data_IF_095903751291
#
_entry.id   IF_095903751291
#
_cell.length_a   1.000
_cell.length_b   1.000
_cell.length_c   1.000
_cell.angle_alpha   90.00
_cell.angle_beta   90.00
_cell.angle_gamma   90.00
#
_symmetry.space_group_name_H-M   'P 1'
#
loop_
_entity.id
_entity.type
_entity.pdbx_description
1 polymer ?
#
# COMPACT_ATOMS: atom_id res chain seq x y z
N UNK A 1 -12.62 -2.15 -19.65
CA UNK A 1 -13.91 -2.65 -19.54
C UNK A 1 -13.62 -4.25 -20.53
N UNK A 2 -15.09 -4.82 -20.45
CA UNK A 2 -15.35 -6.17 -20.87
C UNK A 2 -16.56 -6.47 -20.89
N UNK A 3 -17.35 -6.91 -22.23
CA UNK A 3 -18.43 -7.08 -22.32
C UNK A 3 -19.35 -8.50 -21.38
N UNK A 4 -18.58 -9.36 -20.94
CA UNK A 4 -19.00 -10.67 -20.83
C UNK A 4 -18.34 -10.95 -19.02
N UNK A 5 -17.24 -9.74 -18.81
CA UNK A 5 -16.88 -10.01 -17.63
C UNK A 5 -15.31 -11.21 -17.21
N UNK A 6 -15.21 -11.60 -18.65
CA UNK A 6 -14.04 -12.48 -18.51
C UNK A 6 -12.65 -12.10 -19.73
N UNK A 7 -12.84 -11.53 -20.38
CA UNK A 7 -11.56 -10.85 -21.46
C UNK A 7 -11.78 -9.39 -21.61
N UNK A 8 -10.49 -8.73 -20.52
CA UNK A 8 -10.44 -7.10 -20.16
C UNK A 8 -9.60 -6.31 -21.50
N UNK A 9 -10.51 -5.11 -21.74
CA UNK A 9 -9.48 -3.83 -22.31
C UNK A 9 -9.55 -3.11 -21.93
N UNK A 10 -8.70 -2.11 -21.90
CA UNK A 10 -8.21 -0.93 -21.74
C UNK A 10 -9.49 0.13 -21.98
N UNK A 11 -9.68 1.25 -21.23
CA UNK A 11 -10.83 1.84 -21.61
C UNK A 11 -9.79 3.41 -22.86
N UNK A 12 -10.61 3.37 -23.58
CA UNK A 12 -10.18 4.80 -24.29
C UNK A 12 -11.16 6.22 -24.57
N UNK A 13 -9.81 6.89 -25.09
CA UNK A 13 -10.66 8.35 -24.65
C UNK A 13 -11.37 8.57 -26.08
N UNK A 14 -12.60 8.98 -25.66
CA UNK A 14 -13.68 9.22 -26.97
C UNK A 14 -14.64 10.09 -26.69
N UNK A 15 -14.89 11.05 -27.17
CA UNK A 15 -15.84 12.08 -27.56
C UNK A 15 -17.24 11.47 -27.21
N UNK A 16 -17.79 10.69 -28.45
CA UNK A 16 -18.77 9.95 -28.47
C UNK A 16 -19.33 8.43 -27.57
N UNK A 17 -19.97 8.18 -27.06
CA UNK A 17 -20.59 7.20 -26.37
C UNK A 17 -20.12 5.88 -27.02
N UNK A 18 -18.77 5.24 -27.12
CA UNK A 18 -18.61 3.97 -27.92
C UNK A 18 -17.73 3.34 -26.43
N UNK A 19 -17.84 1.62 -26.86
CA UNK A 19 -18.02 0.42 -25.61
C UNK A 19 -16.43 0.92 -25.67
N UNK A 20 -16.29 1.09 -24.88
CA UNK A 20 -14.96 1.27 -23.82
C UNK A 20 -14.54 2.24 -23.92
N UNK A 21 -15.25 3.28 -24.47
CA UNK A 21 -14.84 5.21 -24.55
C UNK A 21 -14.82 5.79 -22.93
N UNK A 22 -14.60 6.87 -22.92
CA UNK A 22 -14.47 7.89 -22.03
C UNK A 22 -14.16 9.06 -22.53
N UNK A 23 -15.10 10.33 -21.99
CA UNK A 23 -14.77 11.36 -22.42
C UNK A 23 -14.06 12.27 -21.43
N UNK A 24 -12.94 11.95 -20.81
CA UNK A 24 -12.25 12.71 -20.08
C UNK A 24 -10.48 12.79 -20.44
N UNK A 25 -10.72 14.18 -20.75
CA UNK A 25 -9.56 14.36 -21.67
C UNK A 25 -8.17 14.01 -20.83
N UNK A 26 -7.68 13.77 -19.03
CA UNK A 26 -6.93 13.53 -18.63
C UNK A 26 -6.86 11.75 -18.83
N UNK A 27 -7.45 11.10 -19.73
CA UNK A 27 -7.00 9.80 -19.86
C UNK A 27 -5.98 9.21 -20.68
N UNK A 28 -5.43 8.85 -19.89
CA UNK A 28 -3.76 8.09 -20.71
C UNK A 28 -3.92 6.74 -20.67
N UNK A 29 -3.74 6.27 -21.79
CA UNK A 29 -3.33 4.54 -21.88
C UNK A 29 -4.51 3.87 -20.75
N UNK A 30 -5.86 4.29 -20.68
CA UNK A 30 -6.86 3.78 -19.74
C UNK A 30 -6.32 3.74 -18.54
N UNK A 31 -5.85 5.54 -17.99
CA UNK A 31 -5.13 5.48 -17.09
C UNK A 31 -5.72 7.00 -16.72
N UNK A 32 -6.42 7.29 -15.28
CA UNK A 32 -6.49 8.45 -14.88
C UNK A 32 -5.89 9.19 -13.79
N UNK A 33 -5.34 10.53 -13.30
CA UNK A 33 -4.75 10.34 -12.06
C UNK A 33 -5.79 11.48 -11.33
N UNK A 34 -5.72 11.23 -9.89
CA UNK A 34 -6.60 12.37 -9.16
C UNK A 34 -5.95 13.75 -8.79
N UNK A 35 -6.70 14.77 -9.24
CA UNK A 35 -6.27 16.09 -8.72
C UNK A 35 -6.23 16.02 -6.95
N UNK A 36 -5.55 17.42 -6.36
CA UNK A 36 -5.56 17.54 -5.07
C UNK A 36 -6.59 16.99 -4.57
N UNK A 37 -8.12 17.52 -5.04
CA UNK A 37 -9.45 17.14 -4.31
C UNK A 37 -9.80 15.55 -4.11
N UNK A 38 -8.66 14.66 -4.74
CA UNK A 38 -8.76 13.48 -4.55
C UNK A 38 -9.73 12.61 -5.32
N UNK A 39 -10.30 12.87 -6.11
CA UNK A 39 -11.46 13.26 -7.44
C UNK A 39 -11.20 12.62 -8.63
N UNK A 40 -12.03 11.50 -8.97
CA UNK A 40 -11.50 10.75 -10.35
C UNK A 40 -13.56 10.94 -11.40
N UNK A 41 -13.14 11.46 -12.51
CA UNK A 41 -14.75 11.17 -12.97
C UNK A 41 -13.95 10.32 -14.07
N UNK A 42 -15.18 9.21 -14.65
CA UNK A 42 -15.14 8.24 -16.04
C UNK A 42 -16.60 8.96 -16.26
N UNK A 43 -16.16 9.81 -17.55
CA UNK A 43 -17.25 10.00 -18.37
C UNK A 43 -17.97 9.70 -19.44
N UNK A 44 -18.91 9.84 -19.64
CA UNK A 44 -19.75 8.98 -21.22
C UNK A 44 -19.15 7.21 -20.82
N UNK A 45 -19.25 6.40 -19.74
CA UNK A 45 -18.63 5.45 -19.63
C UNK A 45 -20.35 4.10 -20.41
N UNK A 46 -19.85 3.48 -21.52
CA UNK A 46 -20.54 2.94 -22.45
C UNK A 46 -21.49 2.05 -21.08
N UNK A 47 -23.28 2.07 -21.03
CA UNK A 47 -23.98 1.12 -20.11
C UNK A 47 -23.93 -0.29 -20.47
N UNK A 48 -24.08 -1.40 -19.36
CA UNK A 48 -24.25 -2.26 -19.93
C UNK A 48 -23.13 -3.62 -20.23
N UNK A 49 -22.00 -2.50 -19.24
CA UNK A 49 -20.61 -3.32 -19.84
C UNK A 49 -20.15 -3.32 -18.50
N UNK A 50 -19.19 -4.13 -18.26
CA UNK A 50 -18.50 -4.46 -16.93
C UNK A 50 -17.51 -3.85 -17.45
N UNK A 51 -17.20 -3.50 -15.91
CA UNK A 51 -15.42 -2.37 -15.21
C UNK A 51 -15.26 -2.99 -14.65
N UNK A 52 -13.73 -2.74 -14.51
CA UNK A 52 -12.86 -3.17 -13.31
C UNK A 52 -11.79 -2.05 -13.51
N UNK A 53 -11.93 -0.87 -11.97
CA UNK A 53 -10.81 -0.38 -11.53
C UNK A 53 -9.42 -0.57 -10.54
N UNK A 54 -8.65 -0.38 -11.35
CA UNK A 54 -7.42 -0.92 -10.73
C UNK A 54 -6.50 0.32 -9.87
N UNK A 55 -6.56 0.55 -8.37
CA UNK A 55 -5.14 1.58 -8.25
C UNK A 55 -4.21 1.09 -8.65
N UNK A 56 -3.58 1.86 -9.34
CA UNK A 56 -2.02 1.80 -10.02
C UNK A 56 -1.01 1.93 -9.12
N UNK A 57 -0.81 3.35 -8.28
CA UNK A 57 -0.11 3.97 -7.25
C UNK A 57 -1.42 4.89 -6.62
N UNK A 58 -0.91 4.15 -5.08
CA UNK A 58 -1.29 5.20 -3.58
C UNK A 58 -0.46 6.63 -3.43
N UNK A 59 -1.23 7.25 -3.00
CA UNK A 59 -0.94 9.00 -2.12
C UNK A 59 0.29 8.01 -1.03
N UNK A 60 1.64 9.43 -0.97
CA UNK A 60 2.69 9.08 -0.21
C UNK A 60 2.43 9.07 1.19
N UNK A 61 2.69 7.84 1.65
CA UNK A 61 2.17 7.47 3.37
C UNK A 61 1.29 6.36 3.11
N UNK A 62 0.26 6.16 1.94
CA UNK A 62 -0.29 5.11 2.43
C UNK A 62 -0.30 3.44 1.13
N UNK A 63 -1.18 2.92 1.69
CA UNK A 63 -0.59 1.35 1.18
C UNK A 63 -1.42 1.40 -0.01
N UNK A 64 -0.75 1.05 -1.48
CA UNK A 64 -1.72 0.54 -2.56
C UNK A 64 -3.08 -0.75 -1.96
N UNK A 65 -3.69 -0.48 -2.84
CA UNK A 65 -4.82 -1.80 -3.07
C UNK A 65 -4.26 -2.93 -3.54
N UNK A 66 -4.61 -4.15 -2.75
CA UNK A 66 -4.34 -5.33 -3.68
C UNK A 66 -5.77 -5.67 -4.11
N UNK A 67 -6.51 -5.10 -4.06
CA UNK A 67 -7.49 -5.63 -4.85
C UNK A 67 -8.22 -4.52 -5.68
N UNK A 68 -8.92 -5.15 -6.23
CA UNK A 68 -9.59 -3.58 -7.10
C UNK A 68 -10.31 -2.97 -6.43
N UNK A 69 -10.44 -1.30 -6.57
CA UNK A 69 -11.31 -0.50 -6.43
C UNK A 69 -12.82 -1.06 -6.54
N UNK A 70 -12.71 -1.15 -7.40
CA UNK A 70 -14.70 -1.65 -8.49
C UNK A 70 -14.60 -2.91 -9.51
N UNK A 71 -15.26 -3.47 -9.28
CA UNK A 71 -15.52 -4.51 -10.44
C UNK A 71 -17.05 -5.34 -10.43
N UNK A 72 -17.37 -4.80 -11.75
CA UNK A 72 -19.43 -4.65 -11.70
C UNK A 72 -19.52 -4.41 -12.96
N UNK A 73 -20.87 -4.69 -13.44
CA UNK A 73 -21.62 -3.97 -14.58
C UNK A 73 -22.07 -2.91 -13.89
N UNK A 74 -21.84 -1.62 -15.11
CA UNK A 74 -22.45 -0.52 -15.46
C UNK A 74 -23.94 -0.66 -15.65
N UNK A 75 -25.26 -0.15 -14.55
CA UNK A 75 -26.08 -0.11 -15.04
C UNK A 75 -27.20 0.81 -16.18
N UNK A 76 -27.40 -0.10 -16.95
CA UNK A 76 -28.27 0.68 -18.05
C UNK A 76 -29.05 1.97 -17.97
N UNK A 77 -29.84 2.46 -16.51
CA UNK A 77 -30.54 3.21 -16.25
C UNK A 77 -29.79 4.63 -15.07
N UNK A 78 -28.63 3.79 -14.43
CA UNK A 78 -28.04 4.77 -13.35
C UNK A 78 -26.56 5.00 -14.24
N UNK A 79 -26.67 5.95 -14.44
CA UNK A 79 -25.05 6.34 -15.30
C UNK A 79 -24.01 7.29 -14.13
N UNK A 80 -24.06 6.92 -12.83
CA UNK A 80 -23.44 7.50 -12.21
C UNK A 80 -22.85 6.57 -11.07
N UNK A 81 -21.67 6.29 -11.11
CA UNK A 81 -21.08 5.41 -9.92
C UNK A 81 -20.44 5.99 -9.38
N UNK A 82 -20.61 6.27 -7.96
CA UNK A 82 -19.66 6.45 -6.99
C UNK A 82 -19.41 5.93 -6.18
N UNK A 83 -17.85 5.75 -5.86
CA UNK A 83 -16.62 4.95 -5.29
C UNK A 83 -16.17 5.92 -4.33
N UNK A 84 -16.02 4.97 -2.97
CA UNK A 84 -15.33 5.94 -2.43
C UNK A 84 -13.55 4.28 -2.03
N UNK A 85 -12.42 4.92 -2.43
CA UNK A 85 -11.22 4.32 -2.19
C UNK A 85 -10.57 4.96 -0.90
N UNK A 86 -10.59 4.17 0.05
CA UNK A 86 -9.59 4.31 1.27
C UNK A 86 -8.61 3.31 1.80
N UNK A 87 -7.43 3.97 1.73
CA UNK A 87 -6.21 3.41 1.66
C UNK A 87 -5.54 3.27 3.19
N UNK A 88 -5.03 2.14 3.25
CA UNK A 88 -4.60 2.03 4.68
C UNK A 88 -3.34 2.82 4.53
N UNK A 89 -3.05 3.75 6.01
CA UNK A 89 -1.50 4.08 6.07
C UNK A 89 -0.69 3.11 6.56
N UNK A 90 0.66 3.56 5.63
CA UNK A 90 2.10 2.73 6.14
C UNK A 90 2.63 3.10 7.60
N UNK A 91 2.50 1.85 7.91
CA UNK A 91 2.84 2.62 10.10
C UNK A 91 4.30 2.18 9.77
N UNK A 92 5.31 2.56 9.66
CA UNK A 92 6.46 2.61 9.45
C UNK A 92 6.92 2.03 11.49
N UNK A 93 7.04 0.94 11.65
CA UNK A 93 7.46 0.50 13.43
C UNK A 93 8.24 1.31 13.10
N UNK A 94 8.21 1.93 14.52
CA UNK A 94 9.61 2.48 15.03
C UNK A 94 10.97 1.72 15.18
N UNK A 95 11.97 2.19 14.64
CA UNK A 95 12.98 1.08 15.33
C UNK A 95 13.50 0.90 16.23
N UNK A 96 13.22 0.19 17.06
CA UNK A 96 13.32 0.15 18.45
C UNK A 96 14.14 -0.80 18.24
N UNK A 97 15.76 -0.66 17.31
CA UNK A 97 16.77 -0.57 17.55
C UNK A 97 17.42 -0.84 19.79
N UNK A 98 17.38 -2.04 19.69
CA UNK A 98 17.74 -2.27 20.84
C UNK A 98 19.46 -2.59 20.62
N UNK A 99 20.05 -1.35 20.81
CA UNK A 99 20.97 -1.07 20.44
C UNK A 99 22.00 -2.00 20.88
N UNK A 100 22.45 -2.98 20.19
CA UNK A 100 23.04 -4.42 20.20
C UNK A 100 24.56 -4.12 21.08
N UNK A 101 25.44 -3.22 20.29
CA UNK A 101 26.38 -2.38 20.97
C UNK A 101 26.37 -2.49 22.69
N UNK A 102 25.18 -1.62 23.09
CA UNK A 102 24.81 -0.88 24.42
C UNK A 102 24.55 -2.30 25.11
N UNK A 103 24.50 -3.04 24.46
CA UNK A 103 23.82 -5.07 25.35
C UNK A 103 24.89 -5.67 25.26
N UNK A 104 25.75 -5.62 24.12
CA UNK A 104 27.38 -6.12 24.14
C UNK A 104 28.36 -5.89 24.93
N UNK A 105 27.85 -4.20 25.89
CA UNK A 105 29.35 -3.58 26.54
C UNK A 105 28.96 -3.94 27.54
N UNK A 106 27.65 -4.07 27.99
CA UNK A 106 26.79 -4.09 29.54
C UNK A 106 27.21 -5.37 29.40
N UNK A 107 27.28 -6.53 29.04
CA UNK A 107 27.36 -8.29 28.87
C UNK A 107 28.84 -8.05 28.85
N UNK A 108 29.95 -7.27 28.46
CA UNK A 108 31.52 -7.76 28.27
C UNK A 108 31.46 -7.22 30.48
N UNK A 109 31.15 -6.05 30.62
CA UNK A 109 31.74 -5.79 31.76
C UNK A 109 30.84 -6.52 32.76
N UNK A 110 29.74 -7.07 32.69
CA UNK A 110 29.11 -8.22 33.89
C UNK A 110 30.10 -9.16 34.10
N UNK A 111 30.51 -9.25 32.62
CA UNK A 111 31.75 -10.92 32.97
C UNK A 111 33.18 -10.47 33.07
N UNK A 112 33.56 -9.57 33.40
CA UNK A 112 34.99 -9.06 34.01
C UNK A 112 34.60 -8.85 35.36
N UNK A 113 33.52 -8.61 35.90
CA UNK A 113 33.43 -8.25 37.29
C UNK A 113 33.20 -9.49 38.25
N UNK A 114 32.50 -10.60 37.25
CA UNK A 114 32.38 -11.80 37.87
C UNK A 114 33.77 -12.56 37.92
N UNK A 115 34.44 -12.88 37.20
CA UNK A 115 35.87 -13.14 37.23
C UNK A 115 36.50 -12.97 37.78
N UNK A 116 36.66 -11.39 38.28
CA UNK A 116 37.42 -10.75 39.14
C UNK A 116 37.23 -11.44 40.61
N UNK A 117 35.98 -11.51 40.68
CA UNK A 117 35.29 -11.56 42.26
C UNK A 117 35.86 -12.83 42.59
N UNK A 118 35.61 -13.98 41.95
CA UNK A 118 36.07 -15.79 41.73
C UNK A 118 37.13 -15.64 41.84
N UNK A 119 37.92 -15.26 40.98
CA UNK A 119 39.90 -14.71 41.16
C UNK A 119 39.93 -14.52 42.76
N UNK A 120 39.56 -13.31 43.41
CA UNK A 120 39.51 -13.01 44.59
C UNK A 120 39.00 -14.10 45.71
N UNK A 121 37.98 -14.62 45.53
CA UNK A 121 37.53 -15.60 46.37
C UNK A 121 38.48 -16.59 46.29
N UNK A 122 38.79 -17.09 45.50
CA UNK A 122 40.00 -18.50 45.17
C UNK A 122 41.50 -18.02 45.62
N UNK A 123 41.53 -16.31 45.56
CA UNK A 123 43.13 -16.20 45.91
C UNK A 123 43.29 -16.28 47.38
N UNK A 124 42.01 -15.65 47.86
CA UNK A 124 41.68 -15.44 49.78
C UNK A 124 41.68 -16.89 50.63
N UNK A 125 41.06 -17.64 50.05
CA UNK A 125 41.01 -19.16 49.95
C UNK A 125 42.13 -20.30 50.08
N UNK A 126 43.04 -20.00 49.12
CA UNK A 126 44.60 -20.11 49.02
C UNK A 126 45.55 -19.80 50.34
N UNK A 127 45.26 -18.97 50.88
CA UNK A 127 45.89 -18.02 51.73
C UNK A 127 45.54 -18.29 53.16
N UNK A 128 44.26 -19.17 53.22
CA UNK A 128 43.95 -19.30 54.70
C UNK A 128 44.00 -20.91 54.81
#
# INVERSE_FOLDING_TARGET
WSAEGSLWYPVIYSEEPVKGGCSNPNLVDGTLTTGDDGVLLWDNLYPGLFYRVTELKAPNGYQKLLDYAFVGELPEEDLQLSLQVVNAKVYTLPETGVNTELLMRISRISCTVVCAAMLFVSYRKKRS
#
